data_IF_742677974802
#
_entry.id   IF_742677974802
#
_cell.length_a   1.000
_cell.length_b   1.000
_cell.length_c   1.000
_cell.angle_alpha   90.00
_cell.angle_beta   90.00
_cell.angle_gamma   90.00
#
_symmetry.space_group_name_H-M   'P 1'
#
loop_
_entity.id
_entity.type
_entity.pdbx_description
1 polymer ?
#
# COMPACT_ATOMS: atom_id res chain seq x y z
N UNK A 1 -35.02 15.79 -42.76
CA UNK A 1 -34.52 14.88 -43.78
C UNK A 1 -32.54 15.62 -43.45
N UNK A 2 -31.81 15.24 -42.64
CA UNK A 2 -30.41 15.56 -42.95
C UNK A 2 -29.44 14.05 -42.87
N UNK A 3 -28.87 14.01 -43.43
CA UNK A 3 -27.67 12.65 -43.15
C UNK A 3 -26.75 12.67 -42.53
N UNK A 4 -26.79 11.22 -41.83
CA UNK A 4 -25.45 10.70 -40.77
C UNK A 4 -23.92 10.76 -41.93
N UNK A 5 -23.26 11.16 -41.21
CA UNK A 5 -21.18 10.59 -41.74
C UNK A 5 -20.97 10.14 -40.11
N UNK A 6 -20.34 8.63 -40.15
CA UNK A 6 -20.18 8.34 -38.98
C UNK A 6 -18.75 8.79 -39.10
N UNK A 7 -17.67 8.91 -37.90
CA UNK A 7 -16.28 8.98 -37.95
C UNK A 7 -16.20 9.11 -36.19
N UNK A 8 -14.78 8.36 -36.03
CA UNK A 8 -14.89 6.87 -35.16
C UNK A 8 -15.05 8.09 -33.99
N UNK A 9 -15.37 7.34 -33.00
CA UNK A 9 -15.87 7.69 -31.25
C UNK A 9 -14.42 7.29 -30.68
N UNK A 10 -13.92 8.68 -30.54
CA UNK A 10 -12.61 8.25 -29.89
C UNK A 10 -12.29 9.26 -28.29
N UNK A 11 -12.66 8.88 -27.49
CA UNK A 11 -11.67 9.12 -26.10
C UNK A 11 -12.72 8.54 -24.75
N UNK A 12 -11.88 6.86 -24.84
CA UNK A 12 -12.59 6.48 -23.56
C UNK A 12 -12.07 7.09 -22.12
N UNK A 13 -12.76 7.69 -21.36
CA UNK A 13 -12.53 8.12 -20.01
C UNK A 13 -11.45 7.28 -19.38
N UNK A 14 -10.56 8.14 -19.39
CA UNK A 14 -9.54 7.67 -17.90
C UNK A 14 -9.75 7.54 -16.79
N UNK A 15 -10.32 6.53 -16.40
CA UNK A 15 -10.90 5.87 -15.17
C UNK A 15 -9.25 5.31 -14.65
N UNK A 16 -9.11 6.01 -13.26
CA UNK A 16 -7.89 5.33 -12.82
C UNK A 16 -8.01 4.13 -12.11
N UNK A 17 -7.80 3.21 -12.97
CA UNK A 17 -8.45 1.37 -12.12
C UNK A 17 -7.42 1.58 -11.34
N UNK A 18 -7.58 0.67 -10.26
CA UNK A 18 -7.03 0.31 -9.47
C UNK A 18 -5.86 -1.11 -10.00
N UNK A 19 -5.06 -0.84 -10.52
CA UNK A 19 -4.60 -2.00 -11.53
C UNK A 19 -3.43 -2.32 -10.53
N UNK A 20 -3.44 -3.37 -10.01
CA UNK A 20 -3.21 -4.58 -8.69
C UNK A 20 -2.11 -4.83 -10.29
N UNK A 21 -0.49 -4.32 -9.73
CA UNK A 21 0.58 -5.61 -10.02
C UNK A 21 0.85 -6.62 -9.59
N UNK A 22 1.03 -7.68 -10.06
CA UNK A 22 1.38 -8.83 -9.51
C UNK A 22 2.76 -8.84 -9.49
N UNK A 23 3.90 -9.44 -8.32
CA UNK A 23 4.99 -9.41 -8.30
C UNK A 23 5.74 -10.67 -8.93
N UNK A 24 4.47 -11.95 -8.80
CA UNK A 24 4.88 -12.87 -9.77
C UNK A 24 5.06 -12.67 -11.43
N UNK A 25 4.72 -12.07 -11.45
CA UNK A 25 4.41 -11.55 -12.96
C UNK A 25 5.46 -10.47 -13.58
N UNK A 26 6.46 -10.40 -12.68
CA UNK A 26 7.49 -9.52 -12.54
C UNK A 26 8.56 -10.36 -12.42
N UNK A 27 9.13 -11.80 -12.38
CA UNK A 27 9.58 -12.98 -12.28
C UNK A 27 11.27 -12.00 -11.81
N UNK A 28 11.62 -11.27 -10.51
CA UNK A 28 12.91 -10.16 -10.36
C UNK A 28 13.14 -10.92 -9.34
N UNK A 29 14.12 -11.96 -9.17
CA UNK A 29 14.65 -12.16 -8.26
C UNK A 29 15.29 -11.56 -7.28
N UNK A 30 15.87 -10.44 -7.31
CA UNK A 30 15.77 -9.32 -6.16
C UNK A 30 14.37 -9.20 -5.19
N UNK A 31 13.62 -9.35 -5.87
CA UNK A 31 12.17 -9.19 -4.85
C UNK A 31 11.81 -10.56 -3.89
N UNK A 32 12.19 -11.56 -4.46
CA UNK A 32 12.35 -12.53 -3.37
C UNK A 32 13.07 -12.73 -2.72
N UNK A 33 14.47 -11.97 -2.74
CA UNK A 33 15.30 -12.09 -1.76
C UNK A 33 15.41 -10.97 -0.16
N UNK A 34 14.23 -10.14 -0.18
CA UNK A 34 13.96 -9.47 0.46
C UNK A 34 13.91 -10.38 1.83
N UNK A 35 14.89 -11.17 2.48
CA UNK A 35 14.87 -11.56 4.28
C UNK A 35 14.78 -10.03 4.71
N UNK A 36 13.91 -10.09 5.93
CA UNK A 36 14.05 -9.07 6.76
C UNK A 36 15.24 -8.27 7.23
N UNK A 37 16.20 -7.34 6.81
CA UNK A 37 16.34 -6.39 7.87
C UNK A 37 17.80 -6.79 8.15
N UNK A 38 18.49 -7.63 7.28
CA UNK A 38 20.13 -7.60 7.42
C UNK A 38 20.67 -8.54 5.76
N UNK A 39 21.15 -7.65 5.04
CA UNK A 39 22.21 -8.21 3.81
C UNK A 39 23.75 -8.38 4.50
N UNK A 40 23.53 -9.38 5.39
CA UNK A 40 25.45 -10.03 5.71
C UNK A 40 25.75 -8.80 6.41
N UNK A 41 25.40 -8.32 7.42
CA UNK A 41 26.03 -7.04 8.33
C UNK A 41 27.04 -6.01 7.60
N UNK A 42 26.30 -5.64 6.46
CA UNK A 42 26.50 -4.81 5.69
C UNK A 42 25.96 -2.95 5.97
N UNK A 43 26.75 -2.09 6.10
CA UNK A 43 25.63 -1.18 5.87
C UNK A 43 25.90 -0.26 4.38
N UNK A 44 24.78 -0.57 4.14
CA UNK A 44 23.96 -0.49 3.02
C UNK A 44 24.22 1.53 2.47
N UNK A 45 24.89 2.04 2.02
CA UNK A 45 24.85 3.30 1.67
C UNK A 45 23.61 3.64 0.15
N UNK A 46 22.81 4.28 1.15
CA UNK A 46 21.64 5.02 0.22
C UNK A 46 22.14 6.25 -0.41
N UNK A 47 21.59 6.68 -0.97
CA UNK A 47 21.35 8.40 -1.97
C UNK A 47 20.02 8.79 -0.78
N UNK A 48 20.56 10.69 -0.57
CA UNK A 48 19.60 11.35 0.26
C UNK A 48 18.62 11.19 -0.55
N UNK A 49 18.04 11.47 -1.46
CA UNK A 49 16.81 10.98 -2.18
C UNK A 49 15.64 9.84 -1.92
N UNK A 50 16.73 8.94 -1.52
CA UNK A 50 16.57 7.43 -1.25
C UNK A 50 16.03 7.68 -0.05
N UNK A 51 16.91 8.13 0.84
CA UNK A 51 16.52 8.30 2.34
C UNK A 51 15.56 9.18 2.69
N UNK A 52 15.18 10.04 1.77
CA UNK A 52 14.38 11.15 2.02
C UNK A 52 12.96 10.43 1.71
N UNK A 53 12.90 9.83 0.97
CA UNK A 53 12.18 9.24 0.46
C UNK A 53 11.73 7.47 1.88
N UNK A 54 12.69 7.02 2.38
CA UNK A 54 12.24 6.12 3.22
C UNK A 54 11.58 6.75 4.68
N UNK A 55 11.92 8.06 4.80
CA UNK A 55 11.60 9.21 5.80
C UNK A 55 10.63 9.17 5.73
N UNK A 56 9.93 9.66 4.62
CA UNK A 56 8.37 9.89 4.55
C UNK A 56 7.40 9.08 4.54
N UNK A 57 8.22 7.73 3.71
CA UNK A 57 7.42 6.41 4.11
C UNK A 57 6.80 6.59 5.14
N UNK A 58 8.06 6.62 6.16
CA UNK A 58 7.93 6.01 7.41
C UNK A 58 6.64 6.32 8.66
N UNK A 59 7.01 7.80 8.36
CA UNK A 59 5.97 8.96 8.98
C UNK A 59 4.71 8.80 8.30
N UNK A 60 4.38 8.26 7.17
CA UNK A 60 3.18 7.92 6.67
C UNK A 60 2.88 6.52 7.59
N UNK A 61 3.60 5.85 7.18
CA UNK A 61 3.55 4.49 8.14
C UNK A 61 2.81 4.39 10.02
N UNK A 62 4.00 5.46 10.28
CA UNK A 62 3.24 5.54 11.47
C UNK A 62 1.94 6.54 11.80
N UNK A 63 1.86 7.78 11.06
CA UNK A 63 0.34 8.00 10.91
C UNK A 63 -0.43 7.62 10.35
N UNK A 64 -0.36 6.43 9.70
CA UNK A 64 -1.56 5.25 9.48
C UNK A 64 -1.81 4.41 10.18
N UNK A 65 -0.88 3.98 11.08
CA UNK A 65 -0.74 2.66 11.72
C UNK A 65 -1.58 3.38 13.48
N UNK A 66 -1.53 4.25 13.65
CA UNK A 66 -1.46 5.07 14.75
C UNK A 66 -3.12 5.81 15.33
N UNK A 67 -3.26 6.80 13.79
CA UNK A 67 -4.30 7.51 13.40
C UNK A 67 -5.21 6.80 12.87
N UNK A 68 -5.40 6.32 12.05
CA UNK A 68 -6.12 5.80 11.00
C UNK A 68 -6.24 4.06 11.53
N UNK A 69 -5.27 3.41 11.84
CA UNK A 69 -5.66 1.68 13.07
C UNK A 69 -5.12 1.40 14.33
N UNK A 70 -5.90 2.68 14.94
CA UNK A 70 -5.29 2.39 16.34
C UNK A 70 -5.19 1.53 17.36
N UNK A 71 -6.03 -0.08 16.77
CA UNK A 71 -6.23 -1.45 17.55
C UNK A 71 -5.12 -2.27 16.74
N UNK A 72 -4.79 -2.12 15.22
CA UNK A 72 -3.65 -2.62 14.45
C UNK A 72 -4.44 -3.53 13.42
N UNK A 73 -3.73 -4.84 12.92
CA UNK A 73 -4.46 -5.59 12.39
C UNK A 73 -5.77 -6.49 12.53
N UNK A 74 -6.74 -6.61 12.11
CA UNK A 74 -7.77 -7.37 12.41
C UNK A 74 -7.86 -8.85 12.51
N UNK A 75 -6.53 -9.28 12.18
CA UNK A 75 -6.00 -10.72 11.76
C UNK A 75 -5.11 -10.90 12.17
N UNK A 76 -4.09 -10.09 12.91
CA UNK A 76 -3.41 -11.01 14.04
C UNK A 76 -3.32 -11.16 15.43
N UNK A 77 -3.14 -12.42 15.82
CA UNK A 77 -3.63 -12.80 17.15
C UNK A 77 -3.09 -11.58 18.38
N UNK A 78 -1.83 -10.85 18.23
CA UNK A 78 -1.37 -10.30 19.39
C UNK A 78 -2.37 -8.96 19.04
N UNK A 79 -2.53 -8.49 18.36
CA UNK A 79 -3.49 -7.49 18.17
C UNK A 79 -5.73 -7.54 18.19
N UNK A 80 -5.52 -8.81 18.17
CA UNK A 80 -7.00 -8.91 18.66
C UNK A 80 -6.74 -9.10 19.98
N UNK A 81 -6.44 -9.76 20.49
CA UNK A 81 -6.07 -10.14 22.33
C UNK A 81 -5.39 -8.49 22.81
N UNK A 82 -5.11 -7.61 22.23
CA UNK A 82 -4.52 -6.79 22.91
C UNK A 82 -5.52 -5.45 23.07
N UNK A 83 -6.46 -5.40 21.45
CA UNK A 83 -7.32 -4.33 21.40
C UNK A 83 -8.54 -4.76 21.76
N UNK A 84 -8.89 -6.28 23.31
CA UNK A 84 -10.35 -6.64 23.44
C UNK A 84 -11.28 -7.02 22.33
N UNK A 85 -10.38 -7.57 21.11
CA UNK A 85 -11.43 -8.14 20.02
C UNK A 85 -11.87 -6.72 19.19
N UNK A 86 -11.65 -5.44 19.50
CA UNK A 86 -11.91 -4.27 18.17
C UNK A 86 -11.21 -4.58 17.02
N UNK A 87 -9.78 -5.08 17.40
CA UNK A 87 -9.24 -4.95 16.05
C UNK A 87 -10.01 -5.84 14.99
N UNK A 88 -10.15 -6.82 15.43
CA UNK A 88 -11.03 -7.72 14.64
C UNK A 88 -12.90 -7.69 14.75
N UNK A 89 -13.11 -6.79 15.16
CA UNK A 89 -14.78 -6.30 15.06
C UNK A 89 -14.79 -5.47 13.98
N UNK A 90 -14.04 -4.18 14.28
CA UNK A 90 -13.49 -2.98 13.28
C UNK A 90 -13.15 -3.93 11.77
N UNK A 91 -12.67 -4.75 11.59
CA UNK A 91 -11.61 -5.70 10.30
C UNK A 91 -13.31 -5.96 9.83
N UNK A 92 -13.93 -6.47 10.81
CA UNK A 92 -15.71 -7.25 10.01
C UNK A 92 -16.60 -6.12 9.61
N UNK A 93 -16.07 -5.14 9.96
CA UNK A 93 -17.36 -3.82 9.51
C UNK A 93 -16.50 -2.68 8.49
N UNK A 94 -15.35 -3.25 8.52
CA UNK A 94 -14.60 -2.58 7.21
C UNK A 94 -15.37 -3.37 5.96
N UNK A 95 -15.58 -4.42 6.18
CA UNK A 95 -15.61 -5.47 5.27
C UNK A 95 -16.65 -5.04 4.64
N UNK A 96 -17.90 -5.09 5.63
CA UNK A 96 -19.07 -5.19 5.55
C UNK A 96 -19.56 -3.52 4.92
N UNK A 97 -18.82 -2.36 4.99
CA UNK A 97 -19.15 -1.28 5.08
C UNK A 97 -18.19 -0.45 3.60
N UNK A 98 -16.81 -1.37 3.02
CA UNK A 98 -16.21 -0.84 2.65
C UNK A 98 -16.68 -1.73 1.45
N UNK A 99 -17.05 -0.66 -0.01
CA UNK A 99 -17.86 -1.44 -1.51
C UNK A 99 -16.16 -1.43 -1.98
N UNK A 100 -15.83 -2.81 -2.43
CA UNK A 100 -14.76 -3.14 -3.25
C UNK A 100 -14.80 -2.57 -4.70
N UNK A 101 -15.82 -2.11 -5.39
CA UNK A 101 -16.27 -1.44 -6.47
C UNK A 101 -16.10 0.44 -6.18
N UNK A 102 -16.14 0.66 -5.40
CA UNK A 102 -16.22 2.21 -4.80
C UNK A 102 -15.27 3.07 -5.42
N UNK A 103 -15.05 3.90 -6.13
CA UNK A 103 -14.11 4.88 -5.58
C UNK A 103 -13.01 4.64 -4.76
N UNK A 104 -11.45 4.92 -5.09
CA UNK A 104 -10.22 4.39 -4.36
C UNK A 104 -10.77 6.02 -3.36
N UNK A 105 -11.11 6.68 -3.81
CA UNK A 105 -11.34 7.95 -2.23
C UNK A 105 -12.47 7.43 -1.41
N UNK A 106 -13.65 7.17 -1.66
CA UNK A 106 -14.30 6.43 -0.86
C UNK A 106 -14.08 5.33 -0.48
N UNK A 107 -13.34 4.20 -0.89
CA UNK A 107 -12.96 3.12 -0.04
C UNK A 107 -12.12 3.49 1.13
N UNK A 108 -11.12 4.70 0.95
CA UNK A 108 -10.10 5.10 1.83
C UNK A 108 -11.10 5.66 2.82
N UNK A 109 -12.15 6.59 2.72
CA UNK A 109 -13.11 7.31 3.61
C UNK A 109 -13.43 5.75 4.52
N UNK A 110 -14.04 4.91 4.07
CA UNK A 110 -14.72 3.78 4.27
C UNK A 110 -13.81 3.22 5.75
N UNK A 111 -12.71 3.04 5.07
CA UNK A 111 -11.41 2.07 5.76
C UNK A 111 -11.22 3.33 7.01
N UNK A 112 -11.20 4.72 6.51
CA UNK A 112 -10.51 5.84 7.97
C UNK A 112 -11.85 5.90 9.06
N UNK A 113 -13.25 5.48 8.26
CA UNK A 113 -13.82 5.41 9.41
C UNK A 113 -14.25 4.17 9.88
N UNK A 114 -13.61 2.77 9.69
CA UNK A 114 -13.83 2.16 10.27
C UNK A 114 -12.85 1.53 11.15
N UNK A 115 -11.98 2.35 10.74
CA UNK A 115 -10.47 2.27 11.50
C UNK A 115 -9.74 0.99 11.76
N UNK A 116 -10.06 -0.30 10.65
CA UNK A 116 -9.17 -1.14 10.75
C UNK A 116 -8.98 -2.05 9.71
N UNK A 117 -8.49 -3.34 9.16
CA UNK A 117 -8.21 -3.49 8.05
C UNK A 117 -7.18 -4.66 7.97
N UNK A 118 -6.96 -5.24 7.31
CA UNK A 118 -5.73 -6.30 6.79
C UNK A 118 -4.65 -5.59 5.81
N UNK A 119 -3.74 -6.31 5.40
CA UNK A 119 -2.95 -6.11 4.40
C UNK A 119 -3.12 -4.85 3.63
N UNK A 120 -4.46 -5.53 2.69
CA UNK A 120 -5.03 -4.91 1.88
C UNK A 120 -5.51 -3.28 1.91
N UNK A 121 -5.92 -2.90 3.02
CA UNK A 121 -6.56 -1.58 3.46
C UNK A 121 -5.52 -1.13 4.08
N UNK A 122 -4.38 -1.08 4.67
CA UNK A 122 -3.30 -1.01 5.25
C UNK A 122 -3.16 -0.11 3.85
N UNK A 123 -2.35 -1.10 3.11
CA UNK A 123 -1.69 -0.79 1.81
C UNK A 123 -2.64 0.12 0.92
N UNK A 124 -3.98 -0.10 0.46
CA UNK A 124 -4.56 1.47 0.17
C UNK A 124 -4.41 2.51 0.76
N UNK A 125 -4.05 2.73 2.17
CA UNK A 125 -4.13 3.71 2.94
C UNK A 125 -2.75 4.36 2.40
N UNK A 126 -2.07 4.19 2.80
CA UNK A 126 -0.22 4.35 2.28
C UNK A 126 -0.24 4.30 1.26
N UNK A 127 -0.67 3.43 0.12
CA UNK A 127 -0.67 4.20 -0.78
C UNK A 127 -1.39 5.47 -1.86
N UNK A 128 -2.33 5.58 -1.22
CA UNK A 128 -2.69 7.14 -1.21
C UNK A 128 -2.38 8.19 -1.12
N UNK A 129 -1.61 7.91 0.25
CA UNK A 129 -1.06 8.98 0.90
C UNK A 129 -0.08 9.45 0.40
N UNK A 130 0.85 8.28 -0.40
CA UNK A 130 2.50 8.47 -0.50
C UNK A 130 1.93 9.37 -2.56
N UNK A 131 0.69 8.50 -3.01
CA UNK A 131 0.75 9.02 -4.42
C UNK A 131 0.54 10.95 -4.49
N UNK A 132 -0.42 10.94 -2.83
CA UNK A 132 -0.46 12.64 -2.51
C UNK A 132 0.71 13.18 -2.17
N UNK A 133 1.71 12.50 -1.56
CA UNK A 133 3.14 13.48 -1.16
C UNK A 133 4.20 13.43 -2.93
N UNK A 134 4.28 12.24 -3.39
CA UNK A 134 5.51 11.72 -3.73
C UNK A 134 4.95 12.16 -5.22
N UNK A 135 4.59 12.78 -6.04
CA UNK A 135 4.57 13.10 -7.52
C UNK A 135 5.46 12.81 -8.40
N UNK A 136 6.87 12.72 -8.48
CA UNK A 136 7.86 13.04 -9.12
C UNK A 136 8.63 11.50 -9.15
N UNK A 137 7.62 10.66 -8.13
CA UNK A 137 8.38 8.93 -8.64
C UNK A 137 6.59 8.43 -8.90
N UNK A 138 6.75 7.16 -9.72
CA UNK A 138 5.35 6.45 -9.49
C UNK A 138 5.76 5.67 -8.19
N UNK A 139 4.73 5.02 -7.91
CA UNK A 139 4.02 4.70 -6.54
C UNK A 139 3.20 3.48 -7.17
N UNK A 140 3.45 2.37 -6.69
CA UNK A 140 2.77 1.26 -7.24
C UNK A 140 2.21 0.33 -5.76
N UNK A 141 1.05 0.18 -5.64
CA UNK A 141 0.45 -0.82 -4.75
C UNK A 141 0.67 -2.10 -5.21
N UNK A 142 0.74 -3.11 -4.67
CA UNK A 142 1.47 -4.51 -5.36
C UNK A 142 1.18 -5.58 -4.48
N UNK A 143 0.77 -6.75 -4.89
CA UNK A 143 0.46 -8.28 -4.04
C UNK A 143 1.91 -9.02 -4.59
N UNK A 144 1.99 -9.31 -2.94
CA UNK A 144 3.20 -10.25 -2.91
C UNK A 144 2.85 -11.80 -2.53
N UNK A 145 2.83 -12.71 -3.79
CA UNK A 145 2.41 -13.88 -3.56
C UNK A 145 1.36 -14.29 -3.34
N UNK A 146 0.70 -13.80 -4.05
CA UNK A 146 -1.15 -13.63 -4.17
C UNK A 146 -1.31 -12.85 -2.36
N UNK A 147 -0.83 -12.91 -1.56
CA UNK A 147 -1.63 -12.83 -0.01
C UNK A 147 -1.30 -11.71 0.76
N UNK A 148 0.22 -10.97 0.01
CA UNK A 148 0.42 -9.66 1.04
C UNK A 148 0.41 -8.69 -0.09
N UNK A 149 -0.20 -7.27 0.67
CA UNK A 149 -0.54 -6.06 0.15
C UNK A 149 1.11 -5.26 0.29
N UNK A 150 1.53 -4.76 -0.40
CA UNK A 150 3.10 -3.93 0.14
C UNK A 150 2.74 -2.72 -0.98
N UNK A 151 3.01 -1.78 -1.12
CA UNK A 151 3.42 -0.33 -1.78
C UNK A 151 5.14 -0.15 -1.71
N UNK A 152 5.36 0.34 -3.57
CA UNK A 152 6.36 0.24 -4.19
C UNK A 152 6.89 1.91 -4.34
N UNK A 153 7.71 2.80 -3.48
CA UNK A 153 7.69 4.16 -4.26
C UNK A 153 8.76 4.00 -5.24
N UNK A 154 8.90 4.37 -6.21
CA UNK A 154 9.88 4.30 -7.86
C UNK A 154 9.59 3.06 -8.65
N UNK A 155 10.36 3.15 -9.74
CA UNK A 155 10.02 2.37 -10.63
C UNK A 155 11.21 1.02 -10.50
N UNK A 156 10.71 0.04 -9.78
CA UNK A 156 11.39 -1.46 -9.96
C UNK A 156 11.71 -2.04 -10.88
N UNK A 157 11.09 -1.46 -12.10
CA UNK A 157 11.21 -2.51 -13.09
C UNK A 157 12.08 -1.70 -14.50
N UNK A 158 12.63 -0.62 -13.95
CA UNK A 158 13.63 -0.08 -14.59
C UNK A 158 15.34 -0.32 -13.98
N UNK A 159 16.12 -0.76 -15.24
CA UNK A 159 17.22 -1.50 -14.39
C UNK A 159 18.35 -0.66 -14.07
N UNK A 160 18.07 1.20 -14.61
CA UNK A 160 18.65 1.89 -14.30
C UNK A 160 18.61 2.68 -13.12
N UNK A 161 17.12 2.30 -12.56
CA UNK A 161 16.52 2.98 -11.40
C UNK A 161 15.77 2.54 -10.21
N UNK A 162 16.07 1.17 -10.49
CA UNK A 162 15.07 0.21 -9.93
C UNK A 162 15.67 0.10 -8.58
N UNK A 163 16.97 0.17 -8.28
CA UNK A 163 17.66 -0.24 -7.54
C UNK A 163 17.75 0.97 -6.11
N UNK A 164 16.94 1.64 -6.32
CA UNK A 164 16.80 2.97 -5.36
C UNK A 164 15.07 3.00 -5.19
N UNK A 165 14.19 2.06 -5.93
CA UNK A 165 12.81 1.52 -5.51
C UNK A 165 12.64 1.27 -3.78
N UNK A 166 11.61 2.15 -3.19
CA UNK A 166 11.34 1.74 -1.57
C UNK A 166 10.64 0.78 -1.56
N UNK A 167 10.57 -0.34 -0.83
CA UNK A 167 9.40 -1.32 -0.37
C UNK A 167 9.18 -0.53 0.68
N UNK A 168 7.37 -0.50 0.62
CA UNK A 168 7.08 -0.25 2.06
C UNK A 168 5.78 -1.06 2.81
N UNK A 169 6.34 -2.16 3.53
CA UNK A 169 5.53 -2.73 4.28
C UNK A 169 4.46 -2.34 5.25
N UNK A 170 3.00 -2.17 4.89
CA UNK A 170 2.25 -0.97 5.46
C UNK A 170 1.91 -1.90 6.98
N UNK A 171 1.91 -3.10 7.01
CA UNK A 171 0.99 -4.28 7.72
C UNK A 171 1.51 -4.41 8.86
N UNK A 172 1.83 -3.41 9.40
CA UNK A 172 3.01 -3.31 10.75
C UNK A 172 2.09 -4.24 12.00
N UNK A 173 2.66 -5.54 12.53
CA UNK A 173 2.07 -5.27 13.63
C UNK A 173 2.43 -5.22 15.14
N UNK A 174 1.84 -5.54 16.06
CA UNK A 174 2.41 -5.34 17.52
C UNK A 174 3.10 -4.21 17.73
N UNK A 175 2.28 -3.29 17.89
CA UNK A 175 2.03 -1.48 18.78
C UNK A 175 2.64 -1.73 19.99
N UNK A 176 3.45 -2.51 20.89
CA UNK A 176 3.78 -2.02 22.22
C UNK A 176 5.16 -2.52 22.73
N UNK A 177 5.79 -1.10 23.01
CA UNK A 177 7.02 -1.18 24.22
C UNK A 177 6.16 -1.57 25.23
N UNK A 178 6.83 -2.66 26.24
CA UNK A 178 6.54 -2.80 27.28
C UNK A 178 8.40 -2.52 28.53
N UNK A 179 7.60 -1.89 29.64
CA UNK A 179 9.01 -2.08 30.68
C UNK A 179 8.84 -3.35 31.38
#
# INVERSE_FOLDING_TARGET
MFRCFAGPSGSSSTHSTNNYVSLSDAHDSRLESLSAGRRNGQIIQVSAATFDTMSLAHNILLKTAHETFPDGPGNQEANVWMSGGRSWMRKEMCRSRVDERASQDQQIKGIMETGSGNCGEYAKTVFAELQRNQRNVPVFKVLESYQHSLVIVGDWRDRNTGDHAVVVDPWQGLKKVHT
#
